data_IF_765207648501
#
_entry.id   IF_765207648501
#
_cell.length_a   1.000
_cell.length_b   1.000
_cell.length_c   1.000
_cell.angle_alpha   90.00
_cell.angle_beta   90.00
_cell.angle_gamma   90.00
#
_symmetry.space_group_name_H-M   'P 1'
#
loop_
_entity.id
_entity.type
_entity.pdbx_description
1 polymer ?
#
# COMPACT_ATOMS: atom_id res chain seq x y z
N UNK A 1 14.57 56.10 -0.08
CA UNK A 1 13.92 56.68 0.52
C UNK A 1 13.18 55.80 1.69
N UNK A 2 13.92 55.95 3.01
CA UNK A 2 14.32 55.33 4.53
C UNK A 2 13.11 56.07 4.96
N UNK A 3 12.21 55.22 4.94
CA UNK A 3 10.46 55.32 6.00
C UNK A 3 11.03 55.04 7.53
N UNK A 4 11.61 56.08 7.95
CA UNK A 4 11.98 56.01 9.61
C UNK A 4 10.83 55.68 10.33
N UNK A 5 10.47 54.34 10.36
CA UNK A 5 9.28 53.44 11.56
C UNK A 5 8.66 54.09 12.30
N UNK A 6 9.88 55.26 13.23
CA UNK A 6 9.40 55.77 14.02
C UNK A 6 8.36 56.88 13.64
N UNK A 7 8.26 57.21 12.88
CA UNK A 7 7.31 58.35 12.34
C UNK A 7 5.68 57.60 12.20
N UNK A 8 5.62 56.31 12.02
CA UNK A 8 3.96 55.91 11.86
C UNK A 8 3.36 55.85 13.14
N UNK A 9 3.88 55.81 14.06
CA UNK A 9 3.28 56.14 15.31
C UNK A 9 2.40 57.17 15.91
N UNK A 10 2.48 58.43 14.69
CA UNK A 10 2.09 59.44 15.38
C UNK A 10 1.00 59.99 14.09
N UNK A 11 0.66 58.42 13.63
CA UNK A 11 -0.68 59.00 12.15
C UNK A 11 -1.65 58.34 12.62
N UNK A 12 -2.45 58.35 14.20
CA UNK A 12 -3.49 58.03 14.75
C UNK A 12 -3.39 58.87 15.93
N UNK A 13 -4.40 60.08 16.21
CA UNK A 13 -4.31 61.29 17.03
C UNK A 13 -4.88 60.71 18.19
N UNK A 14 -4.84 59.66 18.75
CA UNK A 14 -5.44 58.85 20.22
C UNK A 14 -4.20 59.53 21.13
N UNK A 15 -4.27 60.13 22.07
CA UNK A 15 -2.88 60.72 22.42
C UNK A 15 -1.92 59.99 23.57
N UNK A 16 -1.39 58.95 23.24
CA UNK A 16 -0.57 58.34 23.44
C UNK A 16 1.17 58.11 23.39
N UNK A 17 1.37 58.69 24.30
CA UNK A 17 2.99 58.47 24.72
C UNK A 17 4.00 57.26 23.88
N UNK A 18 5.07 58.00 23.57
CA UNK A 18 5.98 57.17 22.65
C UNK A 18 6.47 55.66 23.08
N UNK A 19 6.24 55.47 24.80
CA UNK A 19 6.16 54.49 24.91
C UNK A 19 5.05 53.88 25.63
N UNK A 20 4.02 54.13 25.13
CA UNK A 20 2.68 53.34 25.16
C UNK A 20 2.78 52.61 23.59
N UNK A 21 2.68 53.15 22.34
CA UNK A 21 2.81 52.45 21.22
C UNK A 21 3.73 51.47 21.04
N UNK A 22 5.08 51.86 21.63
CA UNK A 22 5.99 50.98 21.92
C UNK A 22 5.95 49.44 22.58
N UNK A 23 5.27 49.33 23.39
CA UNK A 23 4.16 48.30 24.62
C UNK A 23 3.26 47.71 23.62
N UNK A 24 2.18 48.34 22.85
CA UNK A 24 1.35 47.98 22.27
C UNK A 24 1.72 47.21 21.01
N UNK A 25 2.77 47.53 20.40
CA UNK A 25 3.02 46.76 19.13
C UNK A 25 3.80 45.64 19.19
N UNK A 26 4.42 46.09 20.87
CA UNK A 26 4.90 44.50 21.10
C UNK A 26 4.27 43.37 21.97
N UNK A 27 2.78 43.87 22.53
CA UNK A 27 2.25 43.15 22.83
C UNK A 27 1.19 42.35 21.70
N UNK A 28 1.03 42.98 20.51
CA UNK A 28 0.50 42.33 19.25
C UNK A 28 1.37 41.48 18.34
N UNK A 29 2.55 41.88 18.60
CA UNK A 29 3.63 41.40 18.18
C UNK A 29 4.33 39.86 18.79
N UNK A 30 3.88 39.69 20.11
CA UNK A 30 3.63 38.39 20.72
C UNK A 30 2.65 37.40 20.73
N UNK A 31 1.27 38.25 20.48
CA UNK A 31 -0.22 37.58 20.10
C UNK A 31 0.53 36.50 18.37
N UNK A 32 0.89 37.60 17.52
CA UNK A 32 0.57 37.10 16.26
C UNK A 32 1.71 35.86 16.55
N UNK A 33 2.96 36.49 17.02
CA UNK A 33 4.18 34.93 16.81
C UNK A 33 3.75 33.60 18.19
N UNK A 34 3.02 33.69 18.82
CA UNK A 34 2.03 32.44 19.85
C UNK A 34 1.21 32.24 18.77
N UNK A 35 0.43 32.72 18.00
CA UNK A 35 -0.73 32.36 16.93
C UNK A 35 0.09 31.58 15.74
N UNK A 36 0.95 32.23 15.58
CA UNK A 36 1.60 31.73 14.20
C UNK A 36 2.92 30.15 14.88
N UNK A 37 3.43 30.51 15.97
CA UNK A 37 3.64 29.25 16.28
C UNK A 37 2.85 28.07 16.75
N UNK A 38 1.57 28.58 17.01
CA UNK A 38 0.52 27.74 17.06
C UNK A 38 0.06 26.59 15.82
N UNK A 39 0.15 27.44 14.97
CA UNK A 39 -0.44 27.65 13.35
C UNK A 39 0.44 26.36 12.83
N UNK A 40 1.95 26.65 13.33
CA UNK A 40 3.16 25.78 12.86
C UNK A 40 3.25 24.66 13.24
N UNK A 41 3.06 24.50 14.40
CA UNK A 41 2.80 23.24 15.08
C UNK A 41 1.77 22.17 14.48
N UNK A 42 0.39 22.86 14.74
CA UNK A 42 -1.05 21.90 14.10
C UNK A 42 -0.47 21.62 12.43
N UNK A 43 0.22 22.43 11.80
CA UNK A 43 0.66 22.09 10.39
C UNK A 43 0.89 20.76 10.34
N UNK A 44 2.26 21.23 10.89
CA UNK A 44 2.92 19.68 11.20
C UNK A 44 2.62 18.48 11.65
N UNK A 45 1.79 18.30 12.83
CA UNK A 45 1.30 17.36 13.16
C UNK A 45 -0.03 17.16 11.87
N UNK A 46 -0.64 17.52 11.40
CA UNK A 46 -1.69 17.61 10.16
C UNK A 46 -0.66 16.71 8.79
N UNK A 47 0.29 17.04 9.13
CA UNK A 47 0.96 16.54 7.94
C UNK A 47 1.74 14.85 8.51
N UNK A 48 2.22 15.09 9.07
CA UNK A 48 2.49 13.71 9.94
C UNK A 48 1.65 12.52 10.02
N UNK A 49 0.27 12.91 10.35
CA UNK A 49 -0.61 12.12 10.27
C UNK A 49 -1.55 11.52 8.70
N UNK A 50 -0.72 12.57 7.87
CA UNK A 50 -1.05 12.46 6.48
C UNK A 50 -0.49 11.18 6.06
N UNK A 51 1.53 11.53 6.32
CA UNK A 51 2.05 10.90 5.78
C UNK A 51 2.69 9.20 6.85
N UNK A 52 2.04 9.39 8.10
CA UNK A 52 1.65 7.91 8.43
C UNK A 52 0.23 7.40 7.30
N UNK A 53 -0.53 8.09 7.33
CA UNK A 53 -1.89 6.98 6.77
C UNK A 53 -1.21 6.88 5.45
N UNK A 54 -0.69 7.32 4.85
CA UNK A 54 -0.27 7.22 3.19
C UNK A 54 0.77 5.68 3.21
N UNK A 55 1.76 5.70 4.32
CA UNK A 55 2.59 5.00 4.55
C UNK A 55 1.41 3.48 5.06
N UNK A 56 0.35 3.66 5.54
CA UNK A 56 -0.54 2.55 5.98
C UNK A 56 -1.46 1.93 4.74
N UNK A 57 -1.58 2.72 4.01
CA UNK A 57 -1.97 2.83 2.24
C UNK A 57 -0.88 1.35 1.50
N UNK A 58 0.11 2.24 1.81
CA UNK A 58 1.03 1.57 1.07
C UNK A 58 1.82 0.14 1.46
N UNK A 59 2.14 0.28 2.78
CA UNK A 59 1.56 -1.33 3.29
C UNK A 59 0.38 -2.16 2.99
N UNK A 60 -0.62 -1.58 3.10
CA UNK A 60 -2.08 -2.57 2.81
C UNK A 60 -1.59 -2.89 0.89
N UNK A 61 -1.40 -1.96 0.11
CA UNK A 61 -1.24 -2.48 -1.13
C UNK A 61 -0.48 -3.65 -1.08
N UNK A 62 0.85 -3.48 -0.47
CA UNK A 62 2.13 -4.46 -0.79
C UNK A 62 1.48 -5.78 -0.05
N UNK A 63 0.43 -5.57 0.98
CA UNK A 63 -0.16 -7.29 1.45
C UNK A 63 -1.00 -7.44 0.65
N UNK A 64 -1.88 -6.64 -0.26
CA UNK A 64 -2.96 -7.19 -1.21
C UNK A 64 -2.41 -8.05 -2.26
N UNK A 65 -0.89 -7.22 -2.76
CA UNK A 65 0.00 -7.94 -3.58
C UNK A 65 0.33 -9.27 -3.56
N UNK A 66 0.77 -9.16 -2.24
CA UNK A 66 1.60 -10.27 -1.85
C UNK A 66 0.44 -11.61 -1.93
N UNK A 67 -0.61 -11.55 -0.73
CA UNK A 67 -1.86 -11.81 -0.78
C UNK A 67 -2.26 -12.94 -2.61
N UNK A 68 -2.59 -12.14 -3.43
CA UNK A 68 -2.83 -12.27 -4.72
C UNK A 68 -1.54 -12.71 -5.58
N UNK A 69 -0.58 -12.75 -5.47
CA UNK A 69 0.16 -13.36 -5.92
C UNK A 69 0.85 -15.40 -5.16
N UNK A 70 0.73 -15.25 -3.73
CA UNK A 70 0.52 -16.29 -3.48
C UNK A 70 -0.44 -16.91 -3.80
N UNK A 71 -1.89 -16.35 -4.27
CA UNK A 71 -2.80 -17.41 -5.08
C UNK A 71 -2.94 -17.56 -6.05
N UNK A 72 -2.26 -16.88 -6.77
CA UNK A 72 -2.18 -17.45 -8.60
C UNK A 72 -1.17 -18.27 -8.30
N UNK A 73 0.06 -18.35 -7.37
CA UNK A 73 1.02 -18.99 -7.78
C UNK A 73 0.83 -20.50 -6.90
N UNK A 74 -0.05 -20.62 -5.89
CA UNK A 74 -0.57 -21.68 -5.57
C UNK A 74 -1.66 -22.37 -6.62
N UNK A 75 -2.33 -21.38 -6.81
CA UNK A 75 -3.24 -22.10 -8.33
C UNK A 75 -2.36 -22.35 -9.24
N UNK A 76 -1.13 -21.82 -10.13
CA UNK A 76 -0.34 -22.69 -10.65
C UNK A 76 0.09 -23.86 -10.53
N UNK A 77 0.66 -23.83 -9.41
CA UNK A 77 1.04 -25.48 -8.46
C UNK A 77 0.44 -25.78 -8.23
N UNK A 78 -0.96 -26.18 -8.09
CA UNK A 78 -2.40 -27.14 -8.22
C UNK A 78 -2.64 -27.46 -9.35
N UNK A 79 -2.42 -26.98 -10.46
CA UNK A 79 -2.87 -27.27 -12.12
C UNK A 79 -1.10 -28.40 -12.39
N UNK A 80 -0.27 -27.55 -12.13
CA UNK A 80 1.17 -28.31 -12.23
C UNK A 80 1.35 -29.55 -11.67
N UNK A 81 0.52 -30.00 -10.69
CA UNK A 81 0.31 -31.24 -9.67
C UNK A 81 -0.87 -32.34 -10.49
N UNK A 82 -1.81 -31.57 -10.91
CA UNK A 82 -3.03 -32.47 -11.33
C UNK A 82 -1.78 -33.20 -12.79
N UNK A 83 -1.42 -31.81 -13.62
CA UNK A 83 -1.07 -32.11 -15.05
C UNK A 83 0.34 -32.98 -15.05
N UNK A 84 1.14 -33.41 -13.95
CA UNK A 84 2.35 -33.83 -13.66
C UNK A 84 3.36 -33.07 -14.51
N UNK A 85 3.28 -31.72 -14.49
CA UNK A 85 3.77 -30.96 -14.83
C UNK A 85 5.37 -30.33 -14.24
N UNK A 86 6.52 -29.86 -14.62
CA UNK A 86 7.57 -28.72 -13.96
C UNK A 86 6.72 -28.36 -12.74
N UNK A 87 6.88 -27.85 -11.34
CA UNK A 87 6.21 -27.46 -10.24
C UNK A 87 7.04 -26.39 -9.66
N UNK A 88 8.29 -26.57 -10.07
CA UNK A 88 9.31 -25.95 -9.63
C UNK A 88 9.50 -24.21 -9.15
N UNK A 89 8.97 -24.14 -10.54
CA UNK A 89 8.84 -22.53 -10.66
C UNK A 89 7.85 -22.14 -9.93
N UNK A 90 6.16 -22.57 -9.85
CA UNK A 90 5.40 -21.92 -9.19
C UNK A 90 5.41 -22.30 -7.88
N UNK A 91 5.97 -22.99 -7.05
CA UNK A 91 6.85 -23.14 -5.74
C UNK A 91 7.81 -22.21 -5.92
N UNK A 92 8.49 -22.04 -6.40
CA UNK A 92 9.71 -20.91 -5.74
C UNK A 92 9.40 -19.25 -5.85
N UNK A 93 8.56 -18.81 -6.77
CA UNK A 93 7.42 -17.65 -6.59
C UNK A 93 6.61 -17.66 -5.74
N UNK A 94 5.59 -18.71 -5.23
CA UNK A 94 5.00 -19.04 -4.28
C UNK A 94 5.72 -18.28 -2.96
N UNK A 95 6.87 -19.43 -2.80
CA UNK A 95 7.98 -19.16 -1.57
C UNK A 95 8.01 -17.84 -1.22
N UNK A 96 8.40 -17.11 -2.66
CA UNK A 96 9.36 -15.87 -2.47
C UNK A 96 7.94 -14.90 -1.86
N UNK A 97 7.04 -14.85 -2.63
CA UNK A 97 5.71 -13.53 -1.96
C UNK A 97 5.09 -14.23 -0.52
N UNK A 98 4.93 -15.37 -0.20
CA UNK A 98 5.03 -15.58 1.06
C UNK A 98 6.06 -15.24 2.13
N UNK A 99 7.36 -15.29 1.45
CA UNK A 99 8.36 -14.90 2.55
C UNK A 99 7.89 -13.05 2.56
N UNK A 100 7.72 -12.25 1.23
CA UNK A 100 7.52 -11.22 1.71
C UNK A 100 6.08 -10.45 2.81
N UNK A 101 5.27 -11.21 2.39
CA UNK A 101 4.14 -11.13 3.52
C UNK A 101 4.62 -11.09 4.86
N UNK A 102 5.54 -12.42 5.02
CA UNK A 102 5.80 -12.55 6.52
C UNK A 102 7.43 -11.83 6.87
N UNK A 103 7.99 -10.90 5.62
CA UNK A 103 8.77 -9.96 6.13
C UNK A 103 8.27 -8.52 6.86
N UNK A 104 6.52 -8.13 6.90
CA UNK A 104 6.00 -7.40 7.06
C UNK A 104 6.08 -7.38 8.53
N UNK A 105 6.33 -6.56 9.58
CA UNK A 105 6.05 -6.49 11.00
C UNK A 105 4.59 -6.35 11.17
N UNK A 106 4.35 -7.17 12.60
CA UNK A 106 3.15 -7.30 12.94
C UNK A 106 2.47 -5.77 13.15
N UNK A 107 3.26 -4.60 13.76
CA UNK A 107 2.96 -3.53 13.88
C UNK A 107 2.26 -2.44 12.94
N UNK A 108 2.59 -3.08 11.44
CA UNK A 108 2.62 -2.26 10.32
C UNK A 108 1.40 -2.60 9.63
N UNK A 109 0.64 -3.67 10.52
CA UNK A 109 -0.87 -4.04 9.65
C UNK A 109 -1.75 -2.78 10.25
N UNK A 110 -2.33 -2.66 8.94
CA UNK A 110 -3.23 -1.38 9.13
C UNK A 110 -4.61 -1.62 10.32
N UNK A 111 -5.04 -3.32 10.79
CA UNK A 111 -6.09 -3.32 11.25
C UNK A 111 -5.93 -4.80 11.44
N UNK A 112 -6.26 -5.37 13.16
CA UNK A 112 -5.98 -6.31 13.69
C UNK A 112 -7.01 -7.91 12.67
N UNK A 113 -8.04 -7.27 11.85
CA UNK A 113 -8.80 -8.05 11.21
C UNK A 113 -7.88 -8.44 9.82
N UNK A 114 -6.76 -7.41 8.95
CA UNK A 114 -6.07 -7.69 8.24
C UNK A 114 -4.55 -8.76 8.79
N UNK A 115 -4.40 -8.26 9.82
CA UNK A 115 -2.86 -8.94 10.50
C UNK A 115 -3.77 -10.69 11.02
N UNK A 116 -4.92 -10.59 11.28
CA UNK A 116 -5.14 -11.96 11.83
C UNK A 116 -5.25 -12.83 9.89
N UNK A 117 -5.97 -11.81 9.02
CA UNK A 117 -5.81 -12.75 7.90
C UNK A 117 -4.82 -13.19 7.15
N UNK A 118 -3.92 -12.22 7.02
CA UNK A 118 -2.38 -12.70 6.70
C UNK A 118 -1.64 -13.83 7.80
N UNK A 119 -1.84 -13.88 8.53
CA UNK A 119 -1.32 -14.26 10.02
C UNK A 119 -2.03 -16.07 9.36
N UNK A 120 -3.11 -16.18 8.93
CA UNK A 120 -3.78 -17.63 8.37
C UNK A 120 -3.27 -17.56 7.11
N UNK A 121 -2.75 -16.85 6.25
CA UNK A 121 -2.22 -17.44 5.04
C UNK A 121 -0.66 -17.79 5.71
N UNK A 122 -0.04 -17.17 6.44
CA UNK A 122 1.62 -17.18 6.77
C UNK A 122 1.35 -19.03 7.68
N UNK A 123 0.78 -19.39 8.61
CA UNK A 123 0.15 -20.43 9.10
C UNK A 123 0.05 -21.39 8.29
N UNK A 124 -1.17 -21.28 7.74
CA UNK A 124 -1.28 -22.40 6.39
C UNK A 124 0.33 -22.66 5.64
N UNK A 125 0.34 -21.71 5.14
CA UNK A 125 1.95 -21.77 4.06
C UNK A 125 3.09 -22.33 5.11
N UNK A 126 2.66 -22.04 6.37
CA UNK A 126 3.99 -22.97 7.01
C UNK A 126 3.73 -24.47 7.43
N UNK A 127 2.75 -24.98 7.47
CA UNK A 127 2.32 -25.96 7.35
C UNK A 127 2.71 -27.16 6.31
N UNK A 128 2.59 -26.16 4.93
CA UNK A 128 3.27 -26.17 4.01
C UNK A 128 4.67 -26.72 3.52
N UNK A 129 5.60 -25.54 3.93
CA UNK A 129 7.08 -25.75 4.33
C UNK A 129 7.68 -26.75 5.68
N UNK A 130 6.86 -26.85 6.64
CA UNK A 130 7.35 -27.61 7.91
C UNK A 130 7.51 -29.55 7.49
N UNK A 131 6.56 -29.87 6.14
CA UNK A 131 6.68 -31.10 5.50
C UNK A 131 7.90 -31.61 4.77
N UNK A 132 8.75 -30.63 4.70
CA UNK A 132 10.17 -30.92 4.07
C UNK A 132 11.46 -30.03 4.15
N UNK A 133 11.93 -30.51 5.36
CA UNK A 133 13.03 -29.64 5.79
C UNK A 133 14.24 -30.79 5.14
N UNK A 134 14.25 -31.04 3.88
CA UNK A 134 15.78 -31.27 3.55
C UNK A 134 15.32 -30.93 1.57
N UNK A 135 16.30 -30.23 2.16
CA UNK A 135 17.27 -29.44 0.58
C UNK A 135 16.65 -27.86 0.34
N UNK A 136 17.15 -26.96 0.72
CA UNK A 136 17.49 -25.90 0.19
C UNK A 136 16.65 -24.92 -0.61
N UNK A 137 15.16 -25.30 -0.80
CA UNK A 137 14.18 -24.36 -1.49
C UNK A 137 13.42 -25.28 -1.10
N UNK A 138 12.35 -24.19 -0.62
CA UNK A 138 10.92 -24.27 0.21
C UNK A 138 10.03 -24.73 -0.45
N UNK A 139 9.94 -26.61 -0.57
CA UNK A 139 9.19 -26.97 -1.48
C UNK A 139 7.77 -26.98 -0.86
N UNK A 140 6.30 -25.99 -1.53
CA UNK A 140 4.95 -26.65 -1.14
C UNK A 140 4.46 -28.00 -1.20
N UNK A 141 3.55 -28.84 -0.47
CA UNK A 141 2.88 -29.65 -0.20
C UNK A 141 2.41 -30.72 -1.59
N UNK A 142 2.13 -31.22 -1.43
CA UNK A 142 1.49 -31.51 -2.76
C UNK A 142 0.34 -32.01 -2.45
N UNK A 143 -0.17 -31.78 -1.22
CA UNK A 143 -1.53 -32.11 -1.33
C UNK A 143 -2.28 -31.35 -1.62
N UNK A 144 -3.76 -31.67 -1.75
CA UNK A 144 -4.76 -30.26 -2.85
C UNK A 144 -5.82 -29.86 -1.65
N UNK A 145 -5.51 -30.35 -0.67
CA UNK A 145 -7.00 -29.81 0.51
C UNK A 145 -5.54 -28.84 1.19
N UNK A 146 -4.76 -29.01 1.56
CA UNK A 146 -3.43 -28.18 1.98
C UNK A 146 -3.75 -26.79 1.09
N UNK A 147 -3.35 -26.93 -0.47
CA UNK A 147 -3.28 -25.80 -1.54
C UNK A 147 -4.52 -24.71 -0.99
N UNK A 148 -5.77 -25.77 -1.35
CA UNK A 148 -7.03 -24.92 -1.45
C UNK A 148 -7.34 -24.17 0.21
N UNK A 149 -6.65 -24.62 1.06
CA UNK A 149 -6.48 -23.74 2.36
C UNK A 149 -5.99 -22.53 2.29
N UNK A 150 -4.60 -22.57 1.38
CA UNK A 150 -4.26 -21.39 1.30
C UNK A 150 -4.53 -20.47 0.20
N UNK A 151 -5.46 -20.84 -0.68
CA UNK A 151 -5.95 -20.32 -1.64
C UNK A 151 -7.00 -19.87 -1.03
N UNK A 152 -7.56 -20.16 -0.56
CA UNK A 152 -9.05 -19.33 0.24
C UNK A 152 -8.56 -18.48 1.77
N UNK A 153 -7.07 -18.56 2.59
CA UNK A 153 -6.90 -17.58 3.13
C UNK A 153 -6.20 -16.58 2.37
N UNK A 154 -5.61 -16.85 1.50
CA UNK A 154 -5.12 -15.68 0.57
C UNK A 154 -6.42 -14.67 0.18
N UNK A 155 -7.39 -15.75 -0.64
CA UNK A 155 -8.63 -14.61 -0.78
C UNK A 155 -9.55 -13.56 0.50
N UNK A 156 -9.50 -14.44 1.28
CA UNK A 156 -10.00 -13.82 2.69
C UNK A 156 -9.46 -12.60 2.83
N UNK A 157 -8.17 -12.60 2.46
CA UNK A 157 -7.09 -11.57 2.91
C UNK A 157 -7.00 -10.14 2.14
N UNK A 158 -7.12 -11.04 0.59
CA UNK A 158 -7.58 -9.62 -0.06
C UNK A 158 -8.71 -9.04 -0.33
N UNK A 159 -9.98 -10.09 0.13
CA UNK A 159 -10.72 -9.21 0.48
C UNK A 159 -10.88 -8.07 1.45
N UNK A 160 -10.81 -9.00 2.77
CA UNK A 160 -10.23 -7.66 3.82
C UNK A 160 -9.69 -6.40 3.76
N UNK A 161 -8.55 -6.67 2.91
CA UNK A 161 -7.87 -5.49 2.39
C UNK A 161 -8.48 -4.62 1.63
N UNK A 162 -8.94 -5.27 0.44
CA UNK A 162 -9.69 -4.15 -0.43
C UNK A 162 -11.00 -3.52 0.63
N UNK A 163 -11.65 -4.03 0.92
CA UNK A 163 -12.65 -3.67 2.10
C UNK A 163 -11.93 -2.16 2.78
N UNK A 164 -11.16 -2.31 4.03
CA UNK A 164 -10.27 -1.58 4.08
C UNK A 164 -9.68 -0.43 3.53
N UNK A 165 -9.16 -0.83 2.38
CA UNK A 165 -8.50 -0.09 1.63
C UNK A 165 -9.88 1.42 0.61
N UNK A 166 -10.99 0.43 0.59
CA UNK A 166 -12.54 1.34 -0.18
C UNK A 166 -12.79 2.02 0.89
N UNK A 167 -13.01 1.92 2.38
CA UNK A 167 -13.84 3.01 3.06
C UNK A 167 -12.26 3.76 3.75
N UNK A 168 -11.01 3.85 2.98
CA UNK A 168 -10.44 4.90 3.09
C UNK A 168 -10.61 5.51 1.01
N UNK A 169 -11.30 5.50 1.09
CA UNK A 169 -11.19 5.83 -0.54
C UNK A 169 -9.87 5.57 -1.78
N UNK A 170 -8.92 4.79 -0.88
CA UNK A 170 -7.93 4.15 -1.85
C UNK A 170 -8.70 3.19 -2.73
N UNK A 171 -8.20 3.19 -3.60
CA UNK A 171 -8.11 1.26 -4.23
C UNK A 171 -6.66 0.56 -4.95
N UNK A 172 -6.69 -0.82 -4.39
CA UNK A 172 -5.61 -1.72 -4.68
C UNK A 172 -4.78 -1.49 -5.52
N UNK A 173 -3.71 -2.10 -5.77
CA UNK A 173 -2.79 -2.04 -7.15
C UNK A 173 -3.87 -2.97 -8.35
N UNK A 174 -3.47 -2.32 -8.90
CA UNK A 174 -3.62 -2.79 -10.64
C UNK A 174 -3.32 -4.22 -10.86
N UNK A 175 -3.17 -5.18 -10.31
CA UNK A 175 -2.92 -6.58 -10.43
C UNK A 175 -3.38 -7.08 -11.63
N UNK A 176 -2.67 -6.48 -12.82
CA UNK A 176 -2.99 -7.59 -14.31
C UNK A 176 -1.93 -8.79 -14.33
N UNK A 177 -2.52 -9.49 -15.23
CA UNK A 177 -1.85 -11.08 -14.85
C UNK A 177 -2.52 -11.67 -16.60
N UNK A 178 -1.53 -12.37 -17.05
CA UNK A 178 -1.54 -13.24 -18.25
C UNK A 178 -2.18 -14.37 -18.13
N UNK A 179 -3.39 -15.00 -18.60
CA UNK A 179 -3.50 -16.80 -18.99
C UNK A 179 -4.01 -16.55 -20.14
N UNK A 180 -3.16 -17.96 -20.82
CA UNK A 180 -3.35 -17.88 -22.10
C UNK A 180 -3.54 -16.96 -23.57
N UNK A 181 -2.43 -16.10 -23.44
CA UNK A 181 -2.65 -15.01 -24.44
C UNK A 181 -3.37 -13.72 -24.18
N UNK A 182 -4.29 -14.03 -23.08
CA UNK A 182 -5.10 -12.82 -22.26
C UNK A 182 -4.65 -12.20 -21.39
N UNK A 183 -4.51 -11.19 -21.39
CA UNK A 183 -4.61 -10.16 -20.15
C UNK A 183 -5.98 -9.46 -19.31
N UNK A 184 -5.44 -9.89 -17.91
CA UNK A 184 -7.20 -10.21 -17.30
C UNK A 184 -6.05 -8.69 -15.84
N UNK A 185 -7.17 -8.10 -15.72
CA UNK A 185 -7.12 -6.98 -14.75
C UNK A 185 -8.52 -7.37 -13.94
N UNK A 186 -8.07 -7.76 -12.67
CA UNK A 186 -9.26 -8.15 -11.64
C UNK A 186 -9.76 -6.86 -10.79
N UNK A 187 -9.30 -5.53 -11.09
CA UNK A 187 -9.99 -4.04 -10.69
C UNK A 187 -10.83 -3.57 -11.78
N UNK A 188 -11.12 -4.23 -12.85
CA UNK A 188 -12.01 -3.34 -13.51
C UNK A 188 -13.48 -4.75 -13.51
N UNK A 189 -13.76 -4.95 -12.43
CA UNK A 189 -14.98 -5.60 -12.13
C UNK A 189 -16.16 -4.71 -12.30
N UNK A 190 -15.90 -3.30 -12.10
CA UNK A 190 -17.01 -2.51 -12.49
C UNK A 190 -17.23 -2.08 -13.94
N UNK A 191 -16.06 -2.20 -14.85
CA UNK A 191 -16.33 -1.94 -15.92
C UNK A 191 -17.04 -2.86 -16.70
N UNK A 192 -18.28 -3.21 -16.87
CA UNK A 192 -19.28 -3.66 -17.66
C UNK A 192 -18.31 -4.13 -18.73
N UNK A 193 -18.72 -5.07 -18.97
CA UNK A 193 -17.97 -6.79 -19.74
C UNK A 193 -18.00 -6.39 -21.10
N UNK A 194 -18.28 -5.32 -21.64
CA UNK A 194 -18.57 -4.91 -22.86
C UNK A 194 -17.14 -4.73 -24.06
N UNK A 195 -16.14 -3.65 -23.42
CA UNK A 195 -14.95 -3.09 -23.85
C UNK A 195 -13.71 -3.50 -23.60
N UNK A 196 -13.23 -4.79 -23.18
CA UNK A 196 -11.51 -5.21 -22.86
C UNK A 196 -10.88 -4.28 -24.52
N UNK A 197 -10.52 -3.47 -23.66
CA UNK A 197 -9.62 -2.94 -25.20
C UNK A 197 -8.34 -3.45 -25.19
N UNK A 198 -8.44 -4.03 -26.17
CA UNK A 198 -7.53 -5.27 -26.37
C UNK A 198 -6.04 -3.63 -26.14
N UNK A 199 -4.98 -4.01 -25.27
CA UNK A 199 -4.24 -3.81 -25.31
C UNK A 199 -3.24 -3.61 -26.11
N UNK A 200 -3.00 -3.31 -27.02
CA UNK A 200 -2.89 -3.59 -28.40
C UNK A 200 -0.76 -3.34 -28.15
N UNK A 201 -0.10 -4.60 -28.09
CA UNK A 201 0.63 -5.12 -27.51
C UNK A 201 1.47 -4.13 -29.05
N UNK A 202 2.43 -3.24 -28.69
CA UNK A 202 3.22 -2.79 -30.14
C UNK A 202 3.72 -3.64 -30.96
N UNK A 203 3.47 -4.06 -32.36
CA UNK A 203 3.62 -4.94 -33.04
C UNK A 203 5.10 -4.96 -33.02
N UNK A 204 5.81 -6.58 -32.84
CA UNK A 204 7.17 -6.95 -33.03
C UNK A 204 7.22 -6.07 -34.15
N UNK A 205 8.40 -5.23 -34.05
CA UNK A 205 9.30 -4.47 -34.84
C UNK A 205 9.89 -5.35 -35.68
N UNK A 206 9.22 -5.96 -36.79
CA UNK A 206 10.13 -6.60 -37.73
C UNK A 206 11.40 -5.74 -38.32
N UNK A 207 12.28 -6.11 -37.86
CA UNK A 207 13.53 -5.55 -38.26
C UNK A 207 13.51 -6.15 -39.58
N UNK A 208 13.46 -5.08 -40.85
CA UNK A 208 13.99 -5.30 -41.92
C UNK A 208 15.33 -5.88 -42.47
N UNK A 209 16.11 -6.64 -41.70
CA UNK A 209 17.51 -7.00 -42.13
C UNK A 209 17.93 -8.45 -41.80
N UNK A 210 17.28 -9.20 -42.54
CA UNK A 210 17.67 -10.92 -43.06
C UNK A 210 17.11 -11.08 -43.70
#
# INVERSE_FOLDING_TARGET
>A
MAYEFGQTCMLLNIGLTRAECASWVQAWGSIIAIGAAAAGVWWQVRKQQQYANEQLIETAKKIVNAAFWVRMNVIELRVALREKWSYRGAQERAGYWLAQLSALHLLDFPSWEIQNASLDVIEKAALLQSLEISRSTPLLPTDERSLDAVIKAAEITELKVETWLRRRKSLGPSQAFYIDGRTYNPVRRDQREGEGVPERLPAPVCNPET
#
